data_IF_297130007199
#
_entry.id   IF_297130007199
#
_cell.length_a   1.000
_cell.length_b   1.000
_cell.length_c   1.000
_cell.angle_alpha   90.00
_cell.angle_beta   90.00
_cell.angle_gamma   90.00
#
_symmetry.space_group_name_H-M   'P 1'
#
loop_
_entity.id
_entity.type
_entity.pdbx_description
1 polymer ?
#
# COMPACT_ATOMS: atom_id res chain seq x y z
N UNK A 1 -0.35 0.50 14.14
CA UNK A 1 -1.16 1.57 12.79
C UNK A 1 -0.90 2.63 13.34
N UNK A 2 -0.46 3.46 12.21
CA UNK A 2 -0.28 5.32 11.92
C UNK A 2 -1.45 5.79 11.70
N UNK A 3 -2.33 5.92 11.55
CA UNK A 3 -3.38 7.13 11.38
C UNK A 3 -3.11 8.24 11.09
N UNK A 4 -2.92 8.99 10.30
CA UNK A 4 -2.44 10.62 10.51
C UNK A 4 -3.32 11.54 10.25
N UNK A 5 -2.87 12.79 10.71
CA UNK A 5 -4.57 13.86 10.79
C UNK A 5 -5.17 13.76 9.72
N UNK A 6 -6.54 13.56 9.87
CA UNK A 6 -7.74 13.79 8.72
C UNK A 6 -7.48 12.71 7.66
N UNK A 7 -6.85 11.66 7.92
CA UNK A 7 -6.86 10.76 6.95
C UNK A 7 -8.43 10.04 7.10
N UNK A 8 -9.11 9.45 5.87
CA UNK A 8 -10.19 9.11 5.81
C UNK A 8 -10.29 7.92 4.98
N UNK A 9 -10.85 7.10 6.17
CA UNK A 9 -11.65 5.81 5.60
C UNK A 9 -13.15 5.96 4.87
N UNK A 10 -13.42 5.39 4.02
CA UNK A 10 -14.64 4.34 3.45
C UNK A 10 -15.23 3.32 3.73
N UNK A 11 -16.45 3.17 3.47
CA UNK A 11 -17.38 1.92 3.56
C UNK A 11 -17.57 1.76 2.60
N UNK A 12 -18.55 2.03 1.68
CA UNK A 12 -19.11 1.63 0.37
C UNK A 12 -18.57 2.52 -0.58
N UNK A 13 -18.72 1.62 -1.77
CA UNK A 13 -17.90 1.95 -2.80
C UNK A 13 -18.96 3.55 -3.57
N UNK A 14 -19.63 3.18 -4.18
CA UNK A 14 -20.65 3.84 -4.30
C UNK A 14 -21.90 4.48 -3.61
N UNK A 15 -21.76 5.34 -3.03
CA UNK A 15 -22.75 5.89 -1.99
C UNK A 15 -23.69 6.65 -3.03
N UNK A 16 -24.51 6.92 -2.88
CA UNK A 16 -26.26 7.85 -2.91
C UNK A 16 -27.17 7.78 -2.02
N UNK A 17 -27.31 9.48 -1.81
CA UNK A 17 -28.13 9.85 -0.84
C UNK A 17 -29.43 9.21 -0.09
N UNK A 18 -29.97 8.85 -1.07
CA UNK A 18 -31.32 7.78 -1.11
C UNK A 18 -31.65 6.76 -1.05
N UNK A 19 -30.12 6.06 -1.07
CA UNK A 19 -30.10 4.60 -1.62
C UNK A 19 -29.03 3.99 -0.26
N UNK A 20 -29.81 3.28 1.16
CA UNK A 20 -29.22 2.90 2.09
C UNK A 20 -28.43 1.44 1.31
N UNK A 21 -27.02 1.57 1.67
CA UNK A 21 -25.79 0.30 1.60
C UNK A 21 -25.53 0.08 2.84
N UNK A 22 -26.05 -0.12 3.85
CA UNK A 22 -25.58 -0.63 4.99
C UNK A 22 -24.86 -2.28 4.86
N UNK A 23 -25.74 -2.86 4.02
CA UNK A 23 -25.28 -4.40 3.61
C UNK A 23 -24.68 -4.79 2.51
N UNK A 24 -23.56 -3.33 2.19
CA UNK A 24 -23.01 -3.29 0.92
C UNK A 24 -21.80 -3.07 1.59
N UNK A 25 -21.05 -2.52 3.17
CA UNK A 25 -20.22 -2.41 3.29
C UNK A 25 -18.99 -3.44 3.07
N UNK A 26 -17.52 -2.32 2.67
CA UNK A 26 -16.41 -3.38 2.38
C UNK A 26 -15.95 -2.90 3.56
N UNK A 27 -14.99 -4.21 3.54
CA UNK A 27 -13.66 -4.62 5.18
C UNK A 27 -12.90 -3.39 4.56
N UNK A 28 -11.97 -2.60 5.34
CA UNK A 28 -10.61 -2.32 4.89
C UNK A 28 -9.67 -2.86 5.47
N UNK A 29 -8.98 -3.80 5.47
CA UNK A 29 -8.16 -4.18 6.46
C UNK A 29 -6.33 -3.45 6.64
N UNK A 30 -6.09 -3.09 7.87
CA UNK A 30 -4.84 -2.53 7.60
C UNK A 30 -4.17 -3.43 8.75
N UNK A 31 -3.05 -3.78 8.31
CA UNK A 31 -1.92 -4.33 8.81
C UNK A 31 -1.02 -3.99 9.85
N UNK A 32 -0.11 -4.87 10.43
CA UNK A 32 0.95 -4.20 11.49
C UNK A 32 2.02 -3.26 10.80
N UNK A 33 2.19 -2.03 11.56
CA UNK A 33 2.82 -0.87 11.28
C UNK A 33 3.32 -0.31 9.80
N UNK A 34 1.69 -0.36 9.35
CA UNK A 34 1.29 0.70 8.02
C UNK A 34 1.03 1.74 8.73
N UNK A 35 1.65 2.74 7.94
CA UNK A 35 1.37 4.29 7.69
C UNK A 35 0.07 4.69 7.14
N UNK A 36 -0.57 5.98 7.56
CA UNK A 36 -1.26 6.20 6.79
C UNK A 36 -1.15 8.21 6.63
N UNK A 37 -0.48 8.78 6.05
CA UNK A 37 -0.31 9.84 5.88
C UNK A 37 -1.22 10.69 6.29
N UNK A 38 -1.05 12.06 6.64
CA UNK A 38 -2.01 12.81 6.85
C UNK A 38 -3.08 13.21 5.88
N UNK A 39 -4.30 13.81 5.80
CA UNK A 39 -5.37 14.14 4.83
C UNK A 39 -5.16 12.41 3.61
N UNK A 40 -4.52 11.14 4.13
CA UNK A 40 -5.00 9.89 2.81
C UNK A 40 -6.21 9.98 2.68
N UNK A 41 -7.05 9.50 1.69
CA UNK A 41 -7.95 8.80 1.68
C UNK A 41 -8.21 7.41 1.08
N UNK A 42 -8.23 6.30 2.22
CA UNK A 42 -8.73 5.17 1.55
C UNK A 42 -9.57 4.53 1.37
N UNK A 43 -10.02 4.19 0.02
CA UNK A 43 -11.18 3.59 -0.62
C UNK A 43 -11.31 1.95 -0.07
N UNK A 44 -13.05 1.70 0.58
CA UNK A 44 -13.10 0.69 1.20
C UNK A 44 -12.51 -0.62 0.39
N UNK A 45 -12.82 -1.90 1.33
CA UNK A 45 -12.77 -3.37 0.43
C UNK A 45 -11.33 -3.44 -0.19
N UNK A 46 -10.24 -3.00 -0.02
CA UNK A 46 -8.85 -3.32 -0.05
C UNK A 46 -7.74 -3.50 1.33
N UNK A 47 -6.99 -3.72 0.90
CA UNK A 47 -5.52 -4.00 2.07
C UNK A 47 -4.52 -2.89 1.95
N UNK A 48 -4.13 -3.03 3.06
CA UNK A 48 -2.90 -2.48 3.30
C UNK A 48 -2.06 -3.59 4.00
N UNK A 49 -0.92 -3.80 3.35
CA UNK A 49 -0.08 -4.55 4.04
C UNK A 49 0.28 -4.13 5.05
N UNK A 50 1.68 -4.66 5.79
CA UNK A 50 2.08 -4.83 6.59
C UNK A 50 3.40 -3.68 6.42
N UNK A 51 3.92 -2.57 7.15
CA UNK A 51 4.62 -1.58 6.57
C UNK A 51 4.37 -0.72 5.91
N UNK A 52 3.26 -0.68 5.07
CA UNK A 52 2.86 -0.16 3.31
C UNK A 52 2.88 1.45 4.43
N UNK A 53 3.45 1.85 3.52
CA UNK A 53 3.58 3.54 3.75
C UNK A 53 2.49 4.48 2.82
N UNK A 54 1.74 5.23 2.93
CA UNK A 54 0.86 5.79 2.31
C UNK A 54 1.03 7.31 2.46
N UNK A 55 1.56 8.14 1.77
CA UNK A 55 2.31 9.61 1.87
C UNK A 55 0.45 10.62 1.94
N UNK A 56 1.19 11.57 2.33
CA UNK A 56 0.19 12.39 2.55
C UNK A 56 -0.77 13.21 1.38
N UNK A 57 -2.12 13.09 1.61
CA UNK A 57 -2.73 13.72 0.63
C UNK A 57 -3.11 12.25 -0.60
N UNK A 58 -2.73 11.41 0.02
CA UNK A 58 -2.51 10.30 -1.12
C UNK A 58 -4.41 9.91 -1.16
N UNK A 59 -4.80 9.33 -2.54
CA UNK A 59 -6.02 8.16 -2.73
C UNK A 59 -5.58 7.14 -2.82
N UNK A 60 -5.76 6.08 -2.07
CA UNK A 60 -5.69 4.83 -2.65
C UNK A 60 -6.79 4.44 -2.82
N UNK A 61 -6.83 3.34 -4.10
CA UNK A 61 -7.54 2.45 -4.57
C UNK A 61 -7.58 1.31 -4.67
N UNK A 62 -6.84 0.64 -4.33
CA UNK A 62 -6.03 -1.02 -4.66
C UNK A 62 -4.96 -1.11 -3.72
N UNK A 63 -5.20 -2.33 -3.28
CA UNK A 63 -4.58 -3.02 -2.52
C UNK A 63 -3.05 -2.87 -2.26
N UNK A 64 -2.51 -2.07 -1.18
CA UNK A 64 -1.19 -1.80 -1.30
C UNK A 64 -0.05 -3.17 -0.54
N UNK A 65 0.83 -3.28 -1.24
CA UNK A 65 1.80 -4.47 -0.58
C UNK A 65 2.84 -4.18 0.30
N UNK A 66 2.88 -5.24 1.07
CA UNK A 66 4.16 -4.63 2.29
C UNK A 66 5.53 -3.54 2.07
N UNK A 67 5.35 -3.16 3.11
CA UNK A 67 6.45 -2.27 2.44
C UNK A 67 6.95 -1.28 1.48
N UNK A 68 5.45 -1.31 0.82
CA UNK A 68 5.43 -0.25 -0.24
C UNK A 68 5.10 1.29 -0.09
N UNK A 69 5.24 2.13 -0.60
CA UNK A 69 5.90 3.42 -0.72
C UNK A 69 4.58 4.38 -1.87
N UNK A 70 3.39 4.92 -1.36
CA UNK A 70 2.38 5.04 -2.64
C UNK A 70 1.78 6.09 -1.92
N UNK A 71 2.22 7.17 -3.47
CA UNK A 71 1.61 8.93 -3.58
C UNK A 71 1.12 8.77 -4.41
N UNK A 72 -0.04 10.19 -3.96
CA UNK A 72 -0.58 10.86 -5.49
C UNK A 72 -2.26 10.30 -5.45
N UNK A 73 -2.65 10.86 -6.45
CA UNK A 73 -4.02 10.78 -6.94
C UNK A 73 -4.08 10.38 -8.39
N UNK A 74 -4.78 9.53 -8.33
CA UNK A 74 -4.46 8.27 -7.38
C UNK A 74 -3.41 7.69 -7.35
N UNK A 75 -3.38 7.05 -6.03
CA UNK A 75 -1.88 6.85 -5.47
C UNK A 75 -1.24 5.89 -6.09
N UNK A 76 0.17 5.74 -6.63
CA UNK A 76 0.72 4.86 -6.95
C UNK A 76 2.18 4.80 -6.61
N UNK A 77 2.75 3.87 -6.76
CA UNK A 77 3.82 2.96 -5.96
C UNK A 77 4.85 3.77 -6.73
N UNK A 78 5.96 4.10 -5.56
CA UNK A 78 7.08 4.94 -6.06
C UNK A 78 8.24 4.65 -5.24
N UNK A 79 8.20 3.59 -4.76
CA UNK A 79 8.86 2.77 -4.11
C UNK A 79 8.68 2.07 -2.42
N UNK A 80 9.42 1.79 -1.99
CA UNK A 80 9.83 0.94 -0.79
C UNK A 80 10.28 1.72 0.73
N UNK A 81 9.56 1.26 1.36
CA UNK A 81 9.93 2.16 3.28
C UNK A 81 10.50 1.15 4.14
N UNK A 82 11.63 1.14 4.84
CA UNK A 82 11.89 0.05 5.81
C UNK A 82 10.73 0.38 6.80
N UNK A 83 10.79 -0.99 7.39
CA UNK A 83 9.89 -0.83 8.68
C UNK A 83 10.64 -0.14 9.61
N UNK A 84 11.74 0.71 9.83
CA UNK A 84 11.64 2.10 10.33
C UNK A 84 11.32 3.66 10.16
N UNK A 85 10.69 3.50 9.06
CA UNK A 85 9.92 4.29 8.55
C UNK A 85 10.92 5.14 7.03
N UNK A 86 12.39 4.89 7.07
CA UNK A 86 13.18 4.85 5.58
C UNK A 86 13.09 4.73 4.40
N UNK A 87 13.09 5.46 3.28
CA UNK A 87 12.90 4.86 1.85
C UNK A 87 14.19 3.92 2.10
N UNK A 88 13.81 2.89 0.86
CA UNK A 88 14.74 1.57 0.26
C UNK A 88 15.47 2.41 -0.80
N UNK A 89 16.72 2.09 -1.07
CA UNK A 89 17.09 2.54 -2.29
C UNK A 89 16.79 1.43 -3.60
N UNK A 90 16.98 2.10 -5.09
CA UNK A 90 16.41 1.11 -5.71
C UNK A 90 17.07 -0.28 -6.09
N UNK A 91 17.85 -0.87 -5.46
CA UNK A 91 18.88 -1.81 -5.36
C UNK A 91 18.57 -3.33 -5.04
N UNK A 92 18.85 -4.31 -5.92
CA UNK A 92 17.61 -5.56 -5.06
C UNK A 92 18.86 -6.68 -4.81
N UNK A 93 19.28 -6.97 -3.59
CA UNK A 93 18.78 -6.66 -2.26
C UNK A 93 18.58 -5.38 -1.77
N UNK A 94 17.66 -5.35 -1.34
CA UNK A 94 17.42 -3.53 -0.55
C UNK A 94 18.09 -3.55 0.87
N UNK A 95 18.96 -2.69 1.49
CA UNK A 95 19.22 -2.67 2.94
C UNK A 95 19.16 -1.01 2.64
N UNK A 96 18.38 -1.31 4.25
CA UNK A 96 18.26 -0.01 4.67
C UNK A 96 19.57 0.74 5.13
N UNK A 97 19.86 2.46 4.70
CA UNK A 97 20.89 2.71 5.29
C UNK A 97 21.43 3.40 6.67
N UNK A 98 20.03 3.39 7.60
CA UNK A 98 19.64 3.63 8.99
C UNK A 98 19.63 2.63 10.11
N UNK A 99 18.93 1.69 9.71
CA UNK A 99 19.03 0.30 10.68
C UNK A 99 19.80 -0.71 9.87
N UNK A 100 20.03 -1.22 8.98
CA UNK A 100 20.51 -1.88 8.49
C UNK A 100 20.23 -3.50 7.67
N UNK A 101 18.62 -2.93 8.16
CA UNK A 101 17.69 -4.55 7.58
C UNK A 101 17.47 -4.55 6.39
N UNK A 102 17.93 -6.24 6.00
CA UNK A 102 18.02 -6.17 4.36
C UNK A 102 16.35 -6.75 4.22
N UNK A 103 16.13 -6.23 2.53
CA UNK A 103 14.91 -6.88 2.13
C UNK A 103 15.49 -7.44 0.46
N UNK A 104 14.70 -8.05 -0.02
CA UNK A 104 14.59 -9.04 -0.95
C UNK A 104 13.25 -9.15 -1.56
N UNK A 105 13.58 -8.66 -3.00
CA UNK A 105 11.72 -8.15 -4.16
C UNK A 105 12.15 -9.54 -4.87
N UNK A 106 10.82 -9.89 -5.06
CA UNK A 106 10.98 -11.05 -5.40
C UNK A 106 10.01 -10.77 -6.66
N UNK A 107 10.47 -10.71 -7.80
CA UNK A 107 10.58 -10.74 -8.81
C UNK A 107 9.00 -11.82 -9.68
N UNK A 108 7.73 -11.56 -10.07
CA UNK A 108 6.53 -12.27 -10.61
C UNK A 108 7.26 -13.06 -11.59
N UNK A 109 7.37 -14.60 -11.39
CA UNK A 109 7.44 -15.51 -12.20
C UNK A 109 6.82 -14.96 -13.41
N UNK A 110 7.18 -14.35 -14.69
CA UNK A 110 6.71 -14.34 -16.08
C UNK A 110 6.80 -15.52 -16.48
N UNK A 111 5.34 -16.24 -16.10
CA UNK A 111 4.87 -17.88 -17.01
C UNK A 111 5.04 -17.21 -18.34
N UNK A 112 5.93 -17.68 -19.60
CA UNK A 112 5.53 -17.17 -20.72
C UNK A 112 4.46 -17.42 -21.40
N UNK A 113 3.89 -16.10 -21.44
CA UNK A 113 2.32 -16.39 -22.41
C UNK A 113 2.01 -14.79 -22.55
N UNK A 114 1.78 -14.21 -23.46
CA UNK A 114 1.78 -12.64 -23.94
C UNK A 114 0.04 -12.75 -23.19
N UNK A 115 0.26 -11.81 -21.99
CA UNK A 115 -0.94 -10.75 -22.20
C UNK A 115 -0.50 -9.68 -21.56
N UNK A 116 -1.17 -8.55 -21.89
CA UNK A 116 -1.15 -7.33 -22.08
C UNK A 116 -1.86 -6.75 -20.88
N UNK A 117 -2.17 -6.40 -19.72
CA UNK A 117 -2.49 -5.68 -18.54
C UNK A 117 -2.94 -6.16 -17.36
N UNK A 118 -0.95 -6.47 -16.61
CA UNK A 118 -1.20 -7.36 -15.40
C UNK A 118 0.42 -6.68 -14.91
N UNK A 119 0.42 -5.53 -14.12
CA UNK A 119 1.70 -5.21 -13.82
C UNK A 119 1.95 -6.35 -12.24
N UNK A 120 2.33 -7.21 -12.68
CA UNK A 120 2.78 -8.20 -11.42
C UNK A 120 3.39 -7.83 -10.38
N UNK A 121 2.18 -8.17 -9.37
CA UNK A 121 2.49 -7.95 -7.81
C UNK A 121 3.68 -8.04 -7.37
N UNK A 122 4.63 -6.84 -7.67
CA UNK A 122 6.11 -7.44 -7.16
C UNK A 122 6.18 -6.81 -5.52
N UNK A 123 6.57 -7.95 -4.85
CA UNK A 123 6.62 -8.26 -3.27
C UNK A 123 8.01 -7.98 -2.51
N UNK A 124 8.05 -7.07 -1.43
CA UNK A 124 8.90 -7.30 -0.78
C UNK A 124 8.89 -7.64 0.82
N UNK A 125 9.80 -8.90 0.96
CA UNK A 125 9.77 -9.40 1.96
C UNK A 125 10.98 -8.56 3.09
N UNK A 126 11.42 -8.83 4.04
CA UNK A 126 12.58 -8.56 5.36
C UNK A 126 13.17 -9.73 5.25
N UNK A 127 14.56 -9.56 5.20
CA UNK A 127 15.63 -11.18 5.09
C UNK A 127 16.18 -11.32 6.32
N UNK A 128 16.78 -10.18 7.20
CA UNK A 128 17.56 -10.06 8.19
C UNK A 128 17.44 -8.85 8.90
#
# INVERSE_FOLDING_TARGET
VFCGPSMVFTNVINPRSHVSRKNEYKRTLVRRGATIGANATILCGITLDEYAFIGAGSVVTKDVPAYALMVGVPARRIGWMCQCGERLPDKNPKSCKVCGTKYRQEGSRRGTGVSRGGRGSEKLRRVS
#
